data_IF_096934805843
#
_entry.id   IF_096934805843
#
_cell.length_a   1.000
_cell.length_b   1.000
_cell.length_c   1.000
_cell.angle_alpha   90.00
_cell.angle_beta   90.00
_cell.angle_gamma   90.00
#
_symmetry.space_group_name_H-M   'P 1'
#
loop_
_entity.id
_entity.type
_entity.pdbx_description
1 polymer ?
#
# COMPACT_ATOMS: atom_id res chain seq x y z
N UNK A 1 -12.21 1.21 13.65
CA UNK A 1 -11.20 0.83 13.55
C UNK A 1 -10.47 -0.35 13.62
N UNK A 2 -9.87 -1.27 13.14
CA UNK A 2 -9.68 -2.65 12.73
C UNK A 2 -9.00 -2.69 13.57
N UNK A 3 -9.15 -4.16 14.31
CA UNK A 3 -8.94 -5.01 15.67
C UNK A 3 -8.42 -6.46 15.04
N UNK A 4 -6.93 -6.65 14.56
CA UNK A 4 -6.36 -7.81 13.74
C UNK A 4 -5.72 -8.68 15.63
N UNK A 5 -6.68 -8.24 16.39
CA UNK A 5 -6.56 -9.37 17.53
C UNK A 5 -7.26 -10.64 17.84
N UNK A 6 -7.55 -11.67 17.97
CA UNK A 6 -8.56 -12.76 18.30
C UNK A 6 -9.52 -12.50 19.39
N UNK A 7 -9.24 -11.13 19.98
CA UNK A 7 -10.03 -10.34 21.52
C UNK A 7 -10.94 -9.42 20.90
N UNK A 8 -11.31 -9.00 20.09
CA UNK A 8 -11.45 -7.64 19.56
C UNK A 8 -12.63 -7.25 20.28
N UNK A 9 -13.89 -8.08 20.82
CA UNK A 9 -14.92 -7.79 21.88
C UNK A 9 -14.50 -7.50 23.26
N UNK A 10 -13.38 -8.59 23.69
CA UNK A 10 -12.68 -8.04 25.13
C UNK A 10 -12.23 -6.81 25.00
N UNK A 11 -11.39 -6.74 23.97
CA UNK A 11 -10.14 -5.21 24.06
C UNK A 11 -11.58 -4.22 23.98
N UNK A 12 -12.27 -4.23 23.24
CA UNK A 12 -13.22 -3.42 22.89
C UNK A 12 -14.19 -2.57 24.45
N UNK A 13 -14.38 -3.88 25.34
CA UNK A 13 -15.00 -3.79 26.63
C UNK A 13 -14.53 -3.33 27.90
N UNK A 14 -13.68 -4.38 27.44
CA UNK A 14 -12.84 -4.68 28.90
C UNK A 14 -12.58 -3.32 29.65
N UNK A 15 -12.63 -3.06 30.88
CA UNK A 15 -12.71 -1.81 32.05
C UNK A 15 -10.90 -1.77 32.44
N UNK A 16 -9.92 -1.14 32.80
CA UNK A 16 -10.73 0.51 32.75
C UNK A 16 -10.22 0.73 30.41
N UNK A 17 -12.21 1.48 30.54
CA UNK A 17 -11.47 1.71 28.65
C UNK A 17 -10.74 3.33 28.77
N UNK A 18 -9.81 3.28 27.95
CA UNK A 18 -9.14 4.27 27.63
C UNK A 18 -9.87 4.93 26.14
N UNK A 19 -11.01 4.44 25.74
CA UNK A 19 -11.97 5.28 25.03
C UNK A 19 -12.92 5.38 25.17
N UNK A 20 -14.18 6.12 24.26
CA UNK A 20 -15.51 5.72 24.73
C UNK A 20 -15.94 4.90 24.37
N UNK A 21 -17.32 4.33 25.14
CA UNK A 21 -18.02 3.21 24.82
C UNK A 21 -18.37 3.39 23.07
N UNK A 22 -17.96 2.29 22.41
CA UNK A 22 -18.09 1.73 21.08
C UNK A 22 -19.76 1.57 21.02
N UNK A 23 -20.06 2.23 19.76
CA UNK A 23 -21.88 1.67 19.23
C UNK A 23 -22.04 0.49 19.14
N UNK A 24 -20.62 0.39 18.19
CA UNK A 24 -20.97 -1.70 17.82
C UNK A 24 -19.71 -1.92 18.03
N UNK A 25 -19.29 -3.43 17.93
CA UNK A 25 -18.36 -4.10 18.01
C UNK A 25 -18.91 -5.03 16.66
N UNK A 26 -17.90 -5.64 15.54
CA UNK A 26 -18.89 -6.85 14.32
C UNK A 26 -17.09 -7.86 15.09
N UNK A 27 -17.55 -8.70 15.11
CA UNK A 27 -16.15 -10.06 14.77
C UNK A 27 -16.51 -11.23 14.07
N UNK A 28 -15.44 -11.28 13.36
CA UNK A 28 -15.48 -12.76 12.55
C UNK A 28 -15.56 -14.21 13.30
N UNK A 29 -15.84 -15.42 12.88
CA UNK A 29 -15.65 -16.51 13.76
C UNK A 29 -14.21 -16.54 14.43
N UNK A 30 -12.67 -15.67 13.31
CA UNK A 30 -12.13 -15.62 13.91
C UNK A 30 -11.54 -15.41 15.11
N UNK A 31 -12.63 -14.05 16.19
CA UNK A 31 -12.48 -13.05 16.87
C UNK A 31 -11.40 -11.98 16.22
N UNK A 32 -11.41 -11.60 15.36
CA UNK A 32 -10.69 -10.68 14.71
C UNK A 32 -11.84 -9.85 14.58
N UNK A 33 -12.44 -8.62 14.59
CA UNK A 33 -13.07 -7.58 14.38
C UNK A 33 -12.37 -5.89 14.24
N UNK A 34 -13.86 -5.31 13.74
CA UNK A 34 -13.74 -3.68 13.75
C UNK A 34 -14.64 -3.30 14.75
N UNK A 35 -14.55 -2.07 15.38
CA UNK A 35 -15.15 -1.38 16.46
C UNK A 35 -15.28 -0.23 15.35
N UNK A 36 -16.40 0.37 16.09
CA UNK A 36 -17.28 1.80 15.57
C UNK A 36 -17.60 2.50 16.70
N UNK A 37 -17.74 3.80 16.17
CA UNK A 37 -18.63 5.07 16.77
C UNK A 37 -19.74 5.64 15.96
N UNK A 38 -20.62 5.48 16.09
CA UNK A 38 -21.49 6.33 14.83
C UNK A 38 -21.51 7.54 15.38
N UNK A 39 -21.13 8.70 14.23
CA UNK A 39 -21.27 10.12 14.48
C UNK A 39 -22.35 10.75 14.07
N UNK A 40 -23.01 11.64 14.96
CA UNK A 40 -23.85 12.29 14.89
C UNK A 40 -24.00 13.37 13.77
N UNK A 41 -23.04 13.98 13.13
CA UNK A 41 -22.64 15.05 12.26
C UNK A 41 -21.76 13.87 11.09
N UNK A 42 -21.99 13.55 10.11
CA UNK A 42 -20.91 12.93 9.35
C UNK A 42 -19.98 13.63 8.71
N UNK A 43 -19.08 13.42 8.75
CA UNK A 43 -17.49 14.19 7.85
C UNK A 43 -17.70 13.65 6.39
N UNK A 44 -17.56 14.29 5.75
CA UNK A 44 -17.51 13.77 3.99
C UNK A 44 -15.41 13.59 4.09
N UNK A 45 -15.59 12.26 3.18
CA UNK A 45 -14.05 12.14 3.10
C UNK A 45 -13.63 12.14 2.02
N UNK A 46 -14.55 12.74 0.63
CA UNK A 46 -14.00 13.45 -0.71
C UNK A 46 -13.27 14.64 -0.46
N UNK A 47 -12.98 14.87 -1.53
CA UNK A 47 -12.18 15.70 -1.78
C UNK A 47 -12.82 17.09 -1.81
N UNK A 48 -14.02 17.09 -1.80
CA UNK A 48 -15.09 18.12 -1.62
C UNK A 48 -15.50 18.18 -0.04
N UNK A 49 -14.75 17.54 0.89
CA UNK A 49 -15.02 17.91 2.25
C UNK A 49 -13.93 18.82 2.79
N UNK A 50 -14.45 19.73 4.28
CA UNK A 50 -14.01 20.87 4.95
C UNK A 50 -12.92 20.19 5.37
N UNK A 51 -11.55 20.79 4.68
CA UNK A 51 -10.00 20.26 5.69
C UNK A 51 -10.06 20.12 7.10
N UNK A 52 -10.62 21.12 7.70
CA UNK A 52 -10.43 21.12 9.00
C UNK A 52 -11.24 20.01 10.27
N UNK A 53 -12.39 19.78 9.49
CA UNK A 53 -13.31 18.62 10.34
C UNK A 53 -12.53 17.60 9.49
N UNK A 54 -12.19 17.16 8.33
CA UNK A 54 -11.70 15.79 8.34
C UNK A 54 -9.77 15.54 8.28
N UNK A 55 -9.41 16.67 9.04
CA UNK A 55 -8.12 16.53 9.76
C UNK A 55 -8.79 16.44 11.15
N UNK A 56 -9.25 16.93 11.66
CA UNK A 56 -10.08 16.76 13.12
C UNK A 56 -10.66 15.44 13.50
N UNK A 57 -11.31 14.44 12.42
CA UNK A 57 -11.39 13.52 12.18
C UNK A 57 -10.46 12.37 11.99
N UNK A 58 -9.46 13.15 11.54
CA UNK A 58 -8.35 11.82 11.39
C UNK A 58 -7.53 11.71 12.79
N UNK A 59 -7.72 12.78 13.56
CA UNK A 59 -6.89 12.78 15.02
C UNK A 59 -7.47 11.95 15.67
N UNK A 60 -8.54 11.93 15.79
CA UNK A 60 -9.87 11.25 16.60
C UNK A 60 -9.79 9.79 16.29
N UNK A 61 -9.88 9.02 14.80
CA UNK A 61 -9.28 8.05 14.30
C UNK A 61 -8.24 7.55 14.92
N UNK A 62 -7.07 8.25 15.10
CA UNK A 62 -5.96 7.47 15.32
C UNK A 62 -5.70 7.58 17.04
N UNK A 63 -6.79 8.20 17.67
CA UNK A 63 -6.33 8.75 19.15
C UNK A 63 -7.28 6.78 19.46
N UNK A 64 -8.37 7.05 18.64
CA UNK A 64 -9.57 5.59 18.71
C UNK A 64 -8.53 4.40 18.56
N UNK A 65 -7.54 4.25 17.51
CA UNK A 65 -6.55 2.88 16.97
C UNK A 65 -5.65 3.03 18.18
N UNK A 66 -4.91 3.77 18.33
CA UNK A 66 -3.73 3.85 19.64
C UNK A 66 -5.02 3.30 21.02
N UNK A 67 -5.98 3.64 21.03
CA UNK A 67 -6.54 3.08 22.60
C UNK A 67 -6.77 1.38 22.13
N UNK A 68 -6.98 1.06 21.60
CA UNK A 68 -7.60 -0.64 21.04
C UNK A 68 -5.98 -1.05 20.47
N UNK A 69 -5.12 -0.59 20.41
CA UNK A 69 -3.89 -0.93 19.60
C UNK A 69 -4.19 -1.59 18.18
N UNK A 70 -4.80 -0.81 17.31
CA UNK A 70 -5.78 -1.36 16.30
C UNK A 70 -4.43 -1.29 14.60
N UNK A 71 -4.78 -1.68 13.75
CA UNK A 71 -3.82 -1.81 12.98
C UNK A 71 -4.05 -0.19 12.59
N UNK A 72 -2.64 -0.31 12.16
CA UNK A 72 -2.03 0.93 11.91
C UNK A 72 -2.24 0.74 10.31
N UNK A 73 -1.78 -0.38 9.37
CA UNK A 73 -1.98 -0.55 7.90
C UNK A 73 -3.26 -0.10 7.41
N UNK A 74 -4.36 -0.81 8.69
CA UNK A 74 -5.73 -0.14 7.84
C UNK A 74 -6.02 1.35 7.29
N UNK A 75 -6.70 1.18 6.01
CA UNK A 75 -7.14 2.53 5.27
C UNK A 75 -7.94 2.79 5.26
N UNK A 76 -9.19 2.16 6.05
CA UNK A 76 -10.24 2.47 6.27
C UNK A 76 -11.20 2.78 4.69
N UNK A 77 -10.90 1.89 3.92
CA UNK A 77 -11.84 1.45 2.85
C UNK A 77 -12.94 0.06 3.02
N UNK A 78 -12.55 -0.52 3.54
CA UNK A 78 -13.22 -2.02 4.12
C UNK A 78 -13.70 -2.19 5.33
N UNK A 79 -14.92 -1.84 6.13
CA UNK A 79 -15.58 -2.34 7.44
C UNK A 79 -16.09 -3.72 7.17
N UNK A 80 -16.58 -4.06 8.43
CA UNK A 80 -17.27 -5.20 8.35
C UNK A 80 -18.49 -4.53 8.82
N UNK A 81 -19.99 -5.47 8.29
CA UNK A 81 -20.95 -4.53 8.26
C UNK A 81 -21.75 -4.70 9.71
N UNK A 82 -21.73 -4.07 10.66
CA UNK A 82 -22.43 -4.78 11.44
C UNK A 82 -23.60 -5.74 11.79
N UNK A 83 -24.56 -5.36 10.52
CA UNK A 83 -26.22 -6.04 10.20
C UNK A 83 -25.75 -7.26 9.71
N UNK A 84 -25.11 -7.64 9.18
CA UNK A 84 -24.28 -8.97 8.26
C UNK A 84 -24.35 -10.17 9.08
N UNK A 85 -25.63 -11.39 8.87
CA UNK A 85 -25.79 -12.22 9.86
C UNK A 85 -24.32 -13.47 9.99
N UNK A 86 -23.39 -13.10 9.11
CA UNK A 86 -22.18 -14.30 9.78
C UNK A 86 -20.96 -13.47 10.71
N UNK A 87 -21.66 -12.24 11.00
CA UNK A 87 -20.34 -11.62 12.46
C UNK A 87 -21.34 -11.57 13.54
N UNK A 88 -20.55 -11.69 14.25
CA UNK A 88 -21.17 -11.84 15.79
C UNK A 88 -21.23 -10.07 15.86
N UNK A 89 -21.98 -9.61 16.29
CA UNK A 89 -22.29 -8.24 16.48
C UNK A 89 -22.77 -7.90 17.71
N UNK A 90 -21.93 -7.01 18.66
CA UNK A 90 -22.09 -6.57 19.66
C UNK A 90 -22.58 -5.03 20.09
N UNK A 91 -23.63 -4.51 20.18
CA UNK A 91 -24.14 -3.24 20.31
C UNK A 91 -23.76 -2.93 21.52
N UNK A 92 -23.39 -1.20 21.71
CA UNK A 92 -22.51 -0.38 22.70
C UNK A 92 -23.71 0.63 22.85
N UNK A 93 -23.15 2.01 22.67
CA UNK A 93 -23.77 3.04 23.15
C UNK A 93 -24.61 3.68 21.87
N UNK A 94 -25.88 3.52 22.20
CA UNK A 94 -27.28 3.64 21.21
C UNK A 94 -27.19 4.95 20.75
N UNK A 95 -26.55 6.11 21.50
CA UNK A 95 -26.26 7.50 21.07
C UNK A 95 -25.18 8.25 20.39
N UNK A 96 -25.36 8.37 18.72
CA UNK A 96 -24.01 8.47 17.81
C UNK A 96 -23.41 10.06 18.96
N UNK A 97 -22.23 10.41 18.69
CA UNK A 97 -21.15 10.97 19.41
C UNK A 97 -21.41 11.96 18.11
N UNK A 98 -20.81 13.50 18.67
CA UNK A 98 -19.86 14.25 18.49
C UNK A 98 -18.28 13.96 18.30
N UNK A 99 -17.73 14.66 17.05
CA UNK A 99 -16.10 14.04 17.47
C UNK A 99 -15.14 15.12 18.48
N UNK A 100 -16.40 15.82 19.21
CA UNK A 100 -15.77 16.21 20.45
C UNK A 100 -15.82 15.70 21.96
N UNK A 101 -16.92 14.87 21.72
CA UNK A 101 -17.38 14.23 22.90
C UNK A 101 -16.04 12.89 22.68
N UNK A 102 -15.75 12.27 21.64
CA UNK A 102 -15.18 11.76 21.21
C UNK A 102 -13.47 11.85 21.65
N UNK A 103 -13.31 12.98 21.04
CA UNK A 103 -11.94 13.65 21.63
C UNK A 103 -11.96 13.68 23.01
N UNK A 104 -13.16 14.43 23.65
CA UNK A 104 -12.75 14.70 25.14
C UNK A 104 -12.25 12.84 25.73
N UNK A 105 -13.24 11.91 25.46
CA UNK A 105 -13.23 11.01 26.40
C UNK A 105 -11.72 10.18 25.66
N UNK A 106 -10.94 10.34 24.58
CA UNK A 106 -9.88 9.94 24.17
C UNK A 106 -8.48 10.50 25.22
N UNK A 107 -8.82 11.95 26.07
CA UNK A 107 -7.67 12.79 26.24
C UNK A 107 -6.83 12.72 25.67
N UNK A 108 -5.40 12.32 26.52
CA UNK A 108 -3.98 12.24 26.07
C UNK A 108 -3.66 11.48 24.82
N UNK A 109 -4.30 9.89 24.71
CA UNK A 109 -4.74 9.44 23.49
C UNK A 109 -4.80 10.35 22.22
N UNK A 110 -4.78 11.73 22.39
CA UNK A 110 -5.22 12.31 20.68
C UNK A 110 -3.87 12.97 20.64
N UNK A 111 -3.83 12.75 19.13
CA UNK A 111 -2.38 12.95 19.01
C UNK A 111 -2.44 14.31 18.45
N UNK A 112 -1.47 15.07 19.54
CA UNK A 112 -1.13 16.41 18.88
C UNK A 112 -0.95 16.35 17.18
N UNK A 113 -0.01 16.10 16.78
CA UNK A 113 0.20 16.04 15.18
C UNK A 113 -0.34 14.70 14.56
N UNK A 114 -0.58 14.50 13.51
CA UNK A 114 -1.21 13.06 13.01
C UNK A 114 0.20 12.43 12.84
N UNK A 115 0.88 11.62 13.10
CA UNK A 115 2.06 10.37 12.50
C UNK A 115 1.97 10.67 10.99
N UNK A 116 2.60 11.05 10.46
CA UNK A 116 3.17 10.93 9.04
C UNK A 116 2.86 9.55 9.00
N UNK A 117 1.39 9.30 8.59
CA UNK A 117 1.00 7.50 7.65
C UNK A 117 2.25 7.96 6.42
N UNK A 118 2.98 7.08 7.31
CA UNK A 118 4.21 6.82 6.13
C UNK A 118 3.16 6.25 4.48
N UNK A 119 3.31 8.06 3.71
CA UNK A 119 2.78 6.87 2.79
C UNK A 119 2.91 5.82 1.56
N UNK A 120 3.70 5.08 2.35
CA UNK A 120 4.53 3.85 2.11
C UNK A 120 4.17 2.89 3.34
N UNK A 121 3.53 2.88 4.72
CA UNK A 121 3.24 1.88 4.85
C UNK A 121 1.87 1.37 5.36
N UNK A 122 0.67 2.11 4.26
CA UNK A 122 -0.44 0.95 4.48
C UNK A 122 -0.10 -0.01 3.35
N UNK A 123 -0.38 -1.14 3.49
CA UNK A 123 -0.32 -2.46 2.85
C UNK A 123 -0.51 -2.25 1.83
N UNK A 124 -1.54 -1.51 1.05
CA UNK A 124 -1.93 -1.03 -0.06
C UNK A 124 -0.92 -0.20 -1.33
N UNK A 125 -0.33 1.01 -0.41
CA UNK A 125 0.83 1.58 -0.86
C UNK A 125 2.08 0.39 -1.02
N UNK A 126 2.39 -0.32 -0.30
CA UNK A 126 3.31 -1.52 -0.18
C UNK A 126 3.43 -2.17 -2.04
N UNK A 127 1.92 -2.73 -1.79
CA UNK A 127 1.50 -3.55 -2.90
C UNK A 127 1.80 -3.26 -4.09
N UNK A 128 1.16 -2.02 -4.21
CA UNK A 128 1.15 -1.17 -5.33
C UNK A 128 2.52 -0.34 -5.51
N UNK A 129 3.46 0.16 -4.84
CA UNK A 129 4.85 0.12 -4.97
C UNK A 129 5.70 -0.61 -5.74
N UNK A 130 5.46 -1.99 -5.14
CA UNK A 130 6.04 -3.22 -5.42
C UNK A 130 5.70 -3.77 -6.73
N UNK A 131 4.42 -3.38 -7.43
CA UNK A 131 3.87 -3.88 -8.59
C UNK A 131 4.15 -2.64 -9.09
N UNK A 132 4.49 -1.76 -9.37
CA UNK A 132 4.86 -0.13 -10.25
C UNK A 132 6.42 -0.52 -10.20
N UNK A 133 6.82 -0.86 -9.35
CA UNK A 133 8.39 -0.74 -9.77
C UNK A 133 8.82 -1.98 -10.68
N UNK A 134 8.44 -3.19 -10.17
CA UNK A 134 8.16 -4.54 -10.43
C UNK A 134 8.24 -4.67 -12.32
N UNK A 135 6.50 -3.65 -12.55
CA UNK A 135 6.09 -3.96 -13.94
C UNK A 135 6.68 -3.22 -14.81
N UNK A 136 7.46 -2.09 -14.32
CA UNK A 136 8.11 -0.69 -15.04
C UNK A 136 9.85 -1.45 -15.23
N UNK A 137 10.12 -2.42 -14.48
CA UNK A 137 11.35 -2.92 -14.85
C UNK A 137 11.09 -4.62 -15.94
N UNK A 138 9.95 -4.68 -16.04
CA UNK A 138 9.55 -6.04 -16.67
C UNK A 138 9.70 -5.75 -18.02
N UNK A 139 8.39 -4.87 -18.43
CA UNK A 139 8.70 -4.06 -19.60
C UNK A 139 9.81 -3.96 -20.01
N UNK A 140 11.09 -3.38 -19.56
CA UNK A 140 12.26 -3.62 -20.18
C UNK A 140 13.44 -4.51 -20.29
N UNK A 141 13.12 -5.75 -19.45
CA UNK A 141 13.76 -6.89 -19.20
C UNK A 141 13.35 -7.68 -19.94
N UNK A 142 11.91 -7.84 -20.11
CA UNK A 142 10.96 -9.47 -20.76
C UNK A 142 12.13 -9.52 -22.25
N UNK A 143 12.31 -8.96 -23.37
CA UNK A 143 12.96 -9.14 -23.93
C UNK A 143 14.10 -9.99 -24.24
N UNK A 144 14.98 -9.73 -22.87
CA UNK A 144 16.11 -10.69 -22.90
C UNK A 144 15.73 -12.61 -22.52
N UNK A 145 14.68 -12.92 -22.50
CA UNK A 145 14.17 -13.90 -22.12
C UNK A 145 13.07 -15.26 -23.41
N UNK A 146 13.75 -16.23 -23.37
CA UNK A 146 12.76 -16.97 -23.84
C UNK A 146 11.86 -17.86 -23.50
N UNK A 147 12.08 -18.15 -22.14
CA UNK A 147 11.93 -19.13 -21.84
C UNK A 147 10.73 -18.61 -20.75
N UNK A 148 9.38 -19.09 -20.50
CA UNK A 148 8.45 -18.99 -20.10
C UNK A 148 8.62 -19.05 -17.97
N UNK A 149 9.42 -20.40 -18.02
CA UNK A 149 9.81 -20.29 -16.32
C UNK A 149 10.71 -19.49 -15.74
N UNK A 150 11.56 -19.24 -16.78
CA UNK A 150 13.08 -18.45 -16.20
C UNK A 150 12.69 -17.28 -15.95
N UNK A 151 11.62 -16.77 -16.60
CA UNK A 151 11.29 -15.51 -16.87
C UNK A 151 10.15 -15.05 -15.54
N UNK A 152 9.76 -16.38 -15.31
CA UNK A 152 8.58 -16.25 -13.86
C UNK A 152 9.61 -15.99 -12.49
N UNK A 153 10.80 -17.27 -12.35
CA UNK A 153 11.60 -17.43 -11.33
C UNK A 153 12.29 -15.80 -11.14
N UNK A 154 13.15 -15.24 -12.47
CA UNK A 154 14.06 -13.88 -12.40
C UNK A 154 12.71 -12.58 -12.05
N UNK A 155 11.40 -12.75 -12.04
CA UNK A 155 10.58 -11.78 -11.63
C UNK A 155 10.06 -11.91 -10.41
N UNK A 156 10.39 -13.19 -9.89
CA UNK A 156 10.07 -13.31 -8.27
C UNK A 156 11.44 -13.36 -7.56
N UNK A 157 12.29 -13.29 -8.41
CA UNK A 157 13.60 -12.60 -7.14
C UNK A 157 14.11 -11.30 -7.60
N UNK A 158 13.73 -10.53 -8.37
CA UNK A 158 13.48 -9.14 -8.41
C UNK A 158 12.72 -8.65 -7.55
N UNK A 159 11.22 -9.07 -7.70
CA UNK A 159 9.93 -8.55 -6.61
C UNK A 159 10.82 -8.91 -5.35
N UNK A 160 11.47 -10.00 -4.65
CA UNK A 160 12.08 -10.16 -3.42
C UNK A 160 12.75 -9.03 -3.27
N UNK A 161 13.44 -8.84 -4.08
CA UNK A 161 14.72 -7.76 -3.83
C UNK A 161 13.88 -6.08 -3.47
N UNK A 162 13.20 -6.11 -4.20
CA UNK A 162 12.16 -4.58 -4.24
C UNK A 162 11.62 -5.13 -2.68
N UNK A 163 10.48 -6.17 -2.32
CA UNK A 163 10.58 -6.34 -1.14
C UNK A 163 11.28 -6.09 -0.43
N UNK A 164 12.61 -6.53 0.22
CA UNK A 164 13.58 -6.54 0.51
C UNK A 164 14.30 -4.81 1.31
N UNK A 165 13.62 -3.75 0.04
CA UNK A 165 14.22 -2.63 0.51
C UNK A 165 12.78 -1.85 1.60
N UNK A 166 11.53 -2.49 1.47
CA UNK A 166 10.91 -1.59 2.59
C UNK A 166 10.84 -1.51 4.01
N UNK A 167 10.90 -0.93 4.52
CA UNK A 167 11.05 -0.76 6.00
C UNK A 167 10.26 -1.87 6.40
N UNK A 168 9.42 -2.11 6.25
CA UNK A 168 8.66 -3.32 6.61
C UNK A 168 7.90 -4.13 5.37
N UNK A 169 8.94 -5.74 5.21
CA UNK A 169 8.39 -6.36 4.14
C UNK A 169 7.28 -6.62 3.93
N UNK A 170 6.99 -6.82 2.81
CA UNK A 170 5.53 -7.84 2.51
C UNK A 170 5.60 -9.51 2.63
N UNK A 171 4.28 -9.97 2.98
CA UNK A 171 4.25 -11.59 3.50
C UNK A 171 4.69 -11.99 1.75
N UNK A 172 5.40 -13.34 2.25
CA UNK A 172 5.84 -14.27 0.90
C UNK A 172 4.95 -14.35 0.04
N UNK A 173 3.41 -14.69 0.29
CA UNK A 173 2.47 -14.70 -0.04
C UNK A 173 2.27 -13.99 -1.14
N UNK A 174 2.20 -12.54 -1.06
CA UNK A 174 1.60 -11.53 -1.62
C UNK A 174 2.50 -11.04 -2.14
N UNK A 175 4.21 -11.04 -2.09
CA UNK A 175 5.21 -10.67 -3.10
C UNK A 175 4.97 -11.94 -4.36
N UNK A 176 4.69 -13.22 -3.68
CA UNK A 176 4.83 -13.86 -4.91
C UNK A 176 3.27 -13.82 -6.08
N UNK A 177 2.50 -13.70 -5.57
CA UNK A 177 1.07 -12.94 -6.41
C UNK A 177 0.66 -11.94 -7.24
N UNK A 178 2.23 -11.00 -6.83
CA UNK A 178 2.36 -10.11 -7.53
C UNK A 178 3.07 -9.90 -8.56
N UNK A 179 4.34 -11.02 -8.38
CA UNK A 179 5.51 -11.20 -9.09
C UNK A 179 4.64 -12.06 -10.48
N UNK A 180 4.09 -13.46 -10.09
CA UNK A 180 3.40 -14.01 -10.91
C UNK A 180 2.26 -13.35 -12.05
N UNK A 181 1.42 -12.13 -11.32
CA UNK A 181 0.87 -11.09 -12.02
C UNK A 181 1.29 -10.83 -12.92
N UNK A 182 2.08 -9.95 -12.89
CA UNK A 182 3.12 -8.95 -13.37
C UNK A 182 3.88 -10.09 -14.51
N UNK A 183 4.28 -11.32 -13.78
CA UNK A 183 5.24 -12.01 -15.22
C UNK A 183 4.43 -12.76 -15.95
N UNK A 184 3.11 -12.90 -15.78
CA UNK A 184 2.15 -13.48 -16.59
C UNK A 184 1.95 -12.72 -17.74
N UNK A 185 1.39 -11.64 -17.16
CA UNK A 185 0.67 -10.16 -17.87
C UNK A 185 2.06 -9.71 -19.45
N UNK A 186 2.71 -9.66 -18.77
CA UNK A 186 4.18 -8.92 -19.69
C UNK A 186 4.70 -10.21 -20.58
N UNK A 187 4.20 -11.36 -19.83
CA UNK A 187 4.38 -12.89 -21.04
C UNK A 187 3.39 -12.78 -22.16
N UNK A 188 2.30 -12.89 -21.70
CA UNK A 188 1.06 -12.96 -23.03
C UNK A 188 1.27 -11.36 -23.58
N UNK A 189 1.75 -10.16 -23.62
CA UNK A 189 2.20 -9.10 -24.64
C UNK A 189 3.26 -9.46 -25.20
N UNK A 190 2.81 -9.44 -26.83
CA UNK A 190 3.78 -9.55 -27.22
C UNK A 190 4.52 -8.74 -27.90
N UNK A 191 4.34 -7.37 -27.33
CA UNK A 191 4.97 -6.14 -27.58
C UNK A 191 6.11 -5.94 -26.57
N UNK A 192 6.60 -6.91 -25.27
CA UNK A 192 7.56 -6.98 -24.44
C UNK A 192 8.25 -8.44 -25.08
N UNK A 193 8.19 -8.76 -26.01
CA UNK A 193 9.44 -9.82 -26.38
C UNK A 193 10.14 -9.78 -27.38
N UNK A 194 10.87 -10.31 -27.93
CA UNK A 194 12.05 -9.80 -28.60
C UNK A 194 11.93 -9.12 -30.00
N UNK A 195 10.55 -9.48 -30.28
CA UNK A 195 10.74 -8.87 -31.87
C UNK A 195 9.53 -7.98 -31.78
N UNK A 196 8.34 -7.55 -30.47
CA UNK A 196 7.70 -6.63 -30.48
C UNK A 196 8.73 -5.99 -29.32
N UNK A 197 9.61 -5.82 -28.72
CA UNK A 197 10.53 -4.51 -28.84
C UNK A 197 11.22 -3.85 -29.79
N UNK A 198 11.65 -5.02 -30.95
CA UNK A 198 12.49 -4.71 -31.91
C UNK A 198 11.23 -3.47 -32.76
N UNK A 199 10.12 -4.06 -32.93
CA UNK A 199 9.02 -3.10 -33.40
C UNK A 199 9.13 -1.85 -32.89
N UNK A 200 9.13 -1.88 -31.89
CA UNK A 200 8.86 -0.58 -30.97
C UNK A 200 9.85 0.25 -31.04
N UNK A 201 11.74 -0.32 -31.04
CA UNK A 201 12.28 0.63 -31.27
C UNK A 201 12.62 1.03 -32.66
N UNK A 202 11.95 0.22 -33.74
CA UNK A 202 11.88 0.58 -34.92
C UNK A 202 10.70 1.91 -35.16
N UNK A 203 9.69 1.67 -34.47
CA UNK A 203 8.95 2.98 -34.72
C UNK A 203 9.66 4.01 -33.71
N UNK A 204 10.19 4.03 -33.26
CA UNK A 204 10.67 5.03 -32.02
C UNK A 204 11.79 5.61 -32.91
N UNK A 205 12.61 4.82 -33.33
CA UNK A 205 13.68 5.33 -34.62
C UNK A 205 12.84 6.48 -35.10
N UNK A 206 12.16 6.09 -36.08
CA UNK A 206 11.82 6.80 -37.30
C UNK A 206 10.98 8.47 -36.62
N UNK A 207 10.87 8.34 -35.61
CA UNK A 207 10.00 9.50 -34.72
C UNK A 207 11.15 10.41 -34.58
N UNK A 208 12.28 9.81 -34.24
CA UNK A 208 14.03 10.39 -34.07
C UNK A 208 14.49 11.89 -34.76
N UNK A 209 14.48 12.80 -34.73
CA UNK A 209 15.11 13.50 -35.60
C UNK A 209 16.62 13.33 -36.03
N UNK A 210 17.07 13.59 -37.28
CA UNK A 210 18.49 13.07 -37.61
C UNK A 210 20.04 13.88 -36.18
N UNK A 211 19.47 14.84 -35.68
CA UNK A 211 20.27 16.00 -34.60
C UNK A 211 19.94 14.80 -33.24
N UNK A 212 18.94 14.30 -32.98
CA UNK A 212 18.61 13.92 -31.77
C UNK A 212 19.17 11.87 -31.84
N UNK A 213 19.73 11.17 -33.22
CA UNK A 213 20.06 10.29 -33.65
C UNK A 213 21.40 10.72 -33.28
N UNK A 214 22.33 11.76 -33.97
CA UNK A 214 23.85 11.74 -34.06
C UNK A 214 24.49 12.05 -32.25
N UNK A 215 23.11 13.24 -31.52
CA UNK A 215 23.60 13.35 -30.08
C UNK A 215 23.72 12.08 -29.27
N UNK A 216 23.14 11.06 -29.75
CA UNK A 216 22.35 9.12 -29.23
C UNK A 216 23.86 8.50 -29.49
N UNK A 217 24.33 9.00 -30.22
CA UNK A 217 25.39 7.94 -31.04
C UNK A 217 26.74 8.51 -30.45
N UNK A 218 26.87 9.66 -30.15
CA UNK A 218 27.62 10.65 -29.60
C UNK A 218 28.09 10.57 -28.18
N UNK A 219 26.69 10.30 -27.28
CA UNK A 219 26.79 9.64 -25.84
C UNK A 219 27.07 7.89 -26.18
N UNK A 220 26.45 7.38 -26.85
CA UNK A 220 27.15 5.60 -26.77
C UNK A 220 28.52 5.45 -27.16
N UNK A 221 29.17 6.72 -27.55
CA UNK A 221 30.45 6.06 -27.95
C UNK A 221 31.44 7.37 -26.64
N UNK A 222 30.96 7.70 -25.83
CA UNK A 222 31.73 8.06 -24.64
C UNK A 222 31.45 6.52 -23.81
N UNK A 223 32.72 6.38 -24.12
CA UNK A 223 33.19 5.58 -23.17
C UNK A 223 34.22 6.42 -21.78
N UNK A 224 33.18 6.46 -20.46
CA UNK A 224 33.89 6.87 -19.64
C UNK A 224 35.20 6.62 -19.09
N UNK A 225 36.41 7.25 -19.59
CA UNK A 225 37.83 6.69 -19.52
C UNK A 225 37.91 7.21 -17.95
N UNK A 226 37.39 7.70 -17.32
CA UNK A 226 37.59 8.07 -15.75
C UNK A 226 37.32 6.60 -14.71
N UNK A 227 36.90 5.36 -15.76
CA UNK A 227 36.67 4.37 -14.63
C UNK A 227 37.52 2.72 -15.48
N UNK A 228 38.25 3.63 -16.50
CA UNK A 228 39.82 2.61 -17.04
C UNK A 228 41.05 2.74 -16.33
N UNK A 229 41.40 3.94 -15.42
CA UNK A 229 42.36 4.45 -14.96
C UNK A 229 42.86 4.33 -13.63
N UNK A 230 41.78 3.36 -12.71
CA UNK A 230 42.01 2.78 -11.39
C UNK A 230 42.45 1.46 -11.37
N UNK A 231 42.25 0.11 -12.51
CA UNK A 231 43.01 -0.95 -12.20
C UNK A 231 44.32 -1.45 -13.32
N UNK A 232 45.06 0.02 -13.20
CA UNK A 232 46.49 -0.12 -13.66
C UNK A 232 47.62 0.05 -12.55
N UNK A 233 47.07 0.48 -11.48
CA UNK A 233 47.44 1.19 -10.62
C UNK A 233 47.80 0.51 -8.93
N UNK A 234 47.64 -1.07 -9.39
CA UNK A 234 47.95 -1.45 -8.07
C UNK A 234 49.36 -3.08 -8.64
#
# INVERSE_FOLDING_TARGET
VDVDHRDTLLRAISRPLAHPEPSWVAESPSGRGHVGWVLRTPVCRTDSGRPKPLAYAAKVEEGLRAALDGDVGYAGLLTKNPIHPDWATTWGAPEPYSLEELARGLGDLMPRVLPRRAVESSGLGRNVTLFNVLRRWAYRSRYRYDVQGEWEEVTLAYAVNVNAEFPVPLGVPEVASTARSVARWVWRHEEFGPEGFRAVQARRGRIVTPAVREANRVRRTKVNHADVVLEVAE
#
